data_IF_542384600863
#
_entry.id   IF_542384600863
#
_cell.length_a   1.000
_cell.length_b   1.000
_cell.length_c   1.000
_cell.angle_alpha   90.00
_cell.angle_beta   90.00
_cell.angle_gamma   90.00
#
_symmetry.space_group_name_H-M   'P 1'
#
loop_
_entity.id
_entity.type
_entity.pdbx_description
1 polymer ?
#
# COMPACT_ATOMS: atom_id res chain seq x y z
N UNK A 1 24.35 14.50 -16.35
CA UNK A 1 22.94 13.89 -16.19
C UNK A 1 22.67 13.17 -14.73
N UNK A 2 23.82 12.41 -13.87
CA UNK A 2 23.09 12.05 -12.46
C UNK A 2 22.83 13.47 -11.57
N UNK A 3 23.44 14.50 -11.73
CA UNK A 3 22.80 15.90 -10.85
C UNK A 3 21.47 16.27 -11.15
N UNK A 4 21.26 16.13 -12.42
CA UNK A 4 19.85 16.54 -12.62
C UNK A 4 19.27 15.78 -12.38
N UNK A 5 18.83 14.48 -12.36
CA UNK A 5 18.23 13.48 -11.89
C UNK A 5 18.15 13.24 -10.37
N UNK A 6 19.06 13.36 -9.82
CA UNK A 6 18.93 13.57 -8.20
C UNK A 6 18.39 14.65 -7.88
N UNK A 7 18.49 16.00 -8.38
CA UNK A 7 17.88 17.03 -7.96
C UNK A 7 16.35 16.61 -8.34
N UNK A 8 15.79 16.05 -9.62
CA UNK A 8 14.72 15.94 -9.53
C UNK A 8 13.96 14.70 -9.02
N UNK A 9 14.81 13.70 -8.25
CA UNK A 9 14.30 12.74 -7.31
C UNK A 9 13.95 13.10 -5.95
N UNK A 10 14.79 14.21 -5.37
CA UNK A 10 14.80 14.94 -4.55
C UNK A 10 13.61 15.68 -4.08
N UNK A 11 13.43 16.16 -5.22
CA UNK A 11 12.28 17.30 -5.44
C UNK A 11 10.97 16.02 -5.69
N UNK A 12 11.27 15.26 -6.32
CA UNK A 12 10.06 14.08 -6.23
C UNK A 12 9.68 13.88 -4.89
N UNK A 13 10.41 13.16 -3.32
CA UNK A 13 10.79 13.21 -2.38
C UNK A 13 10.08 14.29 -1.83
N UNK A 14 10.74 15.52 -2.22
CA UNK A 14 9.54 16.86 -1.37
C UNK A 14 8.47 16.97 -2.02
N UNK A 15 8.05 16.66 -2.87
CA UNK A 15 6.32 16.72 -3.50
C UNK A 15 5.79 15.34 -2.61
N UNK A 16 6.49 14.51 -2.52
CA UNK A 16 5.48 13.06 -1.91
C UNK A 16 5.49 13.48 -0.43
N UNK A 17 6.23 14.09 -0.09
CA UNK A 17 6.22 14.18 1.71
C UNK A 17 5.24 15.35 2.01
N UNK A 18 4.36 15.96 0.99
CA UNK A 18 3.25 16.71 1.25
C UNK A 18 2.07 16.25 0.58
N UNK A 19 1.91 15.13 0.67
CA UNK A 19 0.91 14.13 0.13
C UNK A 19 -0.04 13.80 1.55
N UNK A 20 0.22 13.97 2.42
CA UNK A 20 -0.50 14.15 4.11
C UNK A 20 -1.08 15.39 4.01
N UNK A 21 -2.30 15.79 3.56
CA UNK A 21 -3.12 17.38 3.41
C UNK A 21 -3.09 18.20 2.60
N UNK A 22 -4.02 18.72 1.77
CA UNK A 22 -4.56 19.38 0.97
C UNK A 22 -3.58 20.54 0.51
N UNK A 23 -3.53 20.62 -0.88
CA UNK A 23 -4.00 21.69 -1.67
C UNK A 23 -3.40 23.29 -1.57
N UNK A 24 -2.00 22.50 -1.91
CA UNK A 24 -1.32 24.39 -2.56
C UNK A 24 0.00 23.83 -3.24
N UNK A 25 0.45 23.32 -4.27
CA UNK A 25 1.17 23.03 -5.09
C UNK A 25 0.48 24.11 -6.55
N UNK A 26 -0.38 24.41 -6.76
CA UNK A 26 0.11 25.44 -7.82
C UNK A 26 1.29 26.83 -8.32
N UNK A 27 2.46 26.03 -8.23
CA UNK A 27 3.50 26.97 -8.18
C UNK A 27 4.82 26.56 -9.19
N UNK A 28 4.71 27.51 -10.04
CA UNK A 28 5.54 27.90 -10.86
C UNK A 28 6.85 27.77 -10.21
N UNK A 29 7.89 27.01 -10.58
CA UNK A 29 9.34 26.56 -9.82
C UNK A 29 10.29 28.09 -9.78
N UNK A 30 9.75 28.33 -8.43
CA UNK A 30 10.49 29.71 -7.79
C UNK A 30 11.60 29.19 -6.87
N UNK A 31 12.77 29.26 -7.66
CA UNK A 31 13.95 28.92 -6.07
C UNK A 31 13.89 29.94 -5.53
N UNK A 32 13.99 29.63 -4.37
CA UNK A 32 13.97 30.26 -3.38
C UNK A 32 15.33 30.90 -2.83
N UNK A 33 15.96 31.97 -2.82
CA UNK A 33 17.65 32.30 -2.65
C UNK A 33 17.41 33.03 -1.05
N UNK A 34 17.60 32.31 -0.19
CA UNK A 34 18.00 32.96 1.20
C UNK A 34 19.38 32.81 1.68
N UNK A 35 19.85 34.80 2.17
CA UNK A 35 21.56 34.18 2.13
C UNK A 35 21.89 33.48 1.23
N UNK A 36 21.84 33.91 0.04
CA UNK A 36 22.93 33.87 -0.84
C UNK A 36 22.78 31.86 -0.95
N UNK A 37 21.89 31.20 -0.36
CA UNK A 37 21.78 29.80 -0.65
C UNK A 37 20.19 29.92 -1.33
N UNK A 38 20.70 28.80 -2.64
CA UNK A 38 19.56 28.11 -3.24
C UNK A 38 19.07 26.97 -2.75
N UNK A 39 17.63 26.77 -2.12
CA UNK A 39 16.85 26.09 -1.77
C UNK A 39 15.88 25.49 -2.75
N UNK A 40 15.86 24.37 -2.33
CA UNK A 40 15.10 23.22 -3.13
C UNK A 40 13.63 23.45 -2.82
N UNK A 41 12.76 23.77 -1.70
CA UNK A 41 11.42 23.83 -2.01
C UNK A 41 11.02 24.18 -0.18
N UNK A 42 9.92 23.72 0.24
CA UNK A 42 9.47 23.70 1.22
C UNK A 42 8.88 21.89 1.66
N UNK A 43 9.28 21.69 3.26
CA UNK A 43 9.11 20.04 3.60
C UNK A 43 7.83 20.52 4.77
N UNK A 44 6.97 20.03 4.90
CA UNK A 44 6.01 20.28 5.94
C UNK A 44 5.99 22.10 6.54
N UNK A 45 5.64 22.52 5.87
CA UNK A 45 5.70 24.68 5.65
C UNK A 45 7.61 24.77 6.13
N UNK A 46 8.02 23.96 6.04
CA UNK A 46 9.72 24.08 6.34
C UNK A 46 10.77 24.69 5.17
N UNK A 47 11.68 24.96 5.21
CA UNK A 47 12.76 25.01 4.53
C UNK A 47 13.51 23.50 4.23
N UNK A 48 13.75 23.47 3.07
CA UNK A 48 14.49 22.20 2.31
C UNK A 48 16.04 22.88 1.73
N UNK A 49 16.98 21.88 1.98
CA UNK A 49 17.99 21.46 1.13
C UNK A 49 18.20 20.12 0.32
N UNK A 50 18.50 20.37 -0.88
CA UNK A 50 18.81 19.14 -1.36
C UNK A 50 20.40 18.51 -1.62
N UNK A 51 21.25 17.74 -1.11
CA UNK A 51 22.54 18.35 -1.14
C UNK A 51 22.96 17.33 -2.36
N UNK A 52 23.55 17.67 -3.51
CA UNK A 52 24.45 17.45 -4.55
C UNK A 52 25.36 16.85 -4.30
N UNK A 53 25.37 15.70 -4.17
CA UNK A 53 26.93 14.61 -3.69
C UNK A 53 27.51 14.31 -4.45
N UNK A 54 26.98 14.34 -5.95
CA UNK A 54 28.02 14.25 -7.00
C UNK A 54 28.55 15.38 -7.57
N UNK A 55 27.97 16.53 -7.25
CA UNK A 55 28.76 18.07 -7.59
C UNK A 55 30.40 18.31 -7.54
N UNK A 56 30.48 17.51 -6.24
CA UNK A 56 31.56 17.47 -4.83
C UNK A 56 31.91 16.57 -4.11
N UNK A 57 32.86 15.23 -5.32
CA UNK A 57 33.37 13.93 -5.01
C UNK A 57 33.97 14.43 -3.51
N UNK A 58 33.19 13.65 -2.40
CA UNK A 58 33.71 13.92 -0.96
C UNK A 58 33.73 14.97 -0.29
N UNK A 59 32.51 15.14 -0.56
CA UNK A 59 31.86 16.49 0.42
C UNK A 59 30.79 15.68 1.35
N UNK A 60 31.00 15.70 2.43
CA UNK A 60 30.43 15.50 3.76
C UNK A 60 29.61 16.27 4.17
N UNK A 61 28.81 16.49 4.95
CA UNK A 61 27.42 16.91 5.36
C UNK A 61 27.74 16.79 6.68
N UNK A 62 28.95 17.63 7.70
CA UNK A 62 29.35 17.39 8.97
C UNK A 62 28.75 19.18 9.57
N UNK A 63 29.32 18.89 11.04
CA UNK A 63 28.62 19.88 11.84
C UNK A 63 29.36 21.32 11.56
N UNK A 64 30.04 21.77 10.99
CA UNK A 64 30.71 22.90 10.31
C UNK A 64 29.78 22.97 9.15
N UNK A 65 29.48 22.47 8.38
CA UNK A 65 28.42 22.68 7.31
C UNK A 65 27.23 23.06 7.83
N UNK A 66 26.81 22.65 8.49
CA UNK A 66 25.77 23.03 9.11
C UNK A 66 25.25 24.82 9.73
N UNK A 67 26.62 25.11 10.20
CA UNK A 67 26.87 26.27 11.13
C UNK A 67 27.42 27.21 9.93
N UNK A 68 27.74 26.58 9.08
CA UNK A 68 28.15 27.62 7.76
C UNK A 68 26.25 27.93 6.51
N UNK A 69 25.59 26.86 6.58
CA UNK A 69 24.18 27.06 6.56
C UNK A 69 23.47 28.13 7.18
N UNK A 70 23.56 27.80 8.50
CA UNK A 70 23.09 28.42 9.72
C UNK A 70 23.56 30.31 9.20
N UNK A 71 25.11 30.24 8.72
CA UNK A 71 25.38 31.68 8.99
C UNK A 71 24.41 32.60 7.80
N UNK A 72 24.59 31.88 6.74
CA UNK A 72 23.92 31.98 5.67
C UNK A 72 22.76 32.57 5.75
N UNK A 73 22.09 31.57 5.99
CA UNK A 73 20.22 32.06 6.04
C UNK A 73 19.80 32.03 7.20
N UNK A 74 20.18 31.98 8.35
CA UNK A 74 20.04 32.04 9.78
C UNK A 74 18.75 32.03 10.36
N UNK A 75 18.13 32.53 11.54
CA UNK A 75 16.73 32.71 11.66
C UNK A 75 15.45 33.36 10.58
N UNK A 76 16.05 33.20 10.13
CA UNK A 76 15.01 34.05 8.17
C UNK A 76 14.16 32.61 8.01
N UNK A 77 15.02 31.45 8.27
CA UNK A 77 14.57 30.19 7.59
C UNK A 77 13.00 29.76 8.68
N UNK A 78 13.18 30.23 9.83
CA UNK A 78 12.07 29.41 10.64
C UNK A 78 12.64 29.09 11.71
N UNK A 79 11.57 27.97 12.23
CA UNK A 79 12.58 26.83 13.26
C UNK A 79 12.80 25.73 12.74
N UNK A 80 12.69 25.18 11.46
CA UNK A 80 13.08 24.10 11.12
C UNK A 80 13.57 24.28 9.62
N UNK A 81 14.57 23.44 9.66
CA UNK A 81 15.36 23.01 7.69
C UNK A 81 15.56 21.92 7.87
N UNK A 82 15.43 21.34 6.74
CA UNK A 82 15.51 20.12 6.21
C UNK A 82 16.70 20.14 5.22
N UNK A 83 17.73 19.01 5.14
CA UNK A 83 18.88 18.49 4.61
C UNK A 83 18.67 17.42 4.12
N UNK A 84 18.23 16.96 2.84
CA UNK A 84 18.10 15.79 2.10
C UNK A 84 19.72 14.91 1.85
N UNK A 85 20.00 14.16 1.92
CA UNK A 85 21.31 13.58 1.30
C UNK A 85 21.38 12.01 1.38
N UNK A 86 22.09 11.46 0.99
CA UNK A 86 22.35 9.88 1.23
C UNK A 86 23.00 9.70 2.54
N UNK A 87 22.63 8.80 2.83
CA UNK A 87 23.21 8.44 4.47
C UNK A 87 24.56 8.36 4.83
N UNK A 88 25.52 8.31 3.68
CA UNK A 88 26.96 8.42 3.68
C UNK A 88 27.60 9.68 4.16
N UNK A 89 26.67 10.82 2.89
CA UNK A 89 27.07 11.60 3.17
C UNK A 89 27.44 12.72 4.59
N UNK A 90 26.06 12.46 5.38
CA UNK A 90 26.53 13.07 6.74
C UNK A 90 27.63 12.62 7.82
N UNK A 91 28.30 13.40 8.53
CA UNK A 91 29.39 13.63 9.14
C UNK A 91 29.21 12.90 10.71
N UNK A 92 28.05 13.18 10.64
CA UNK A 92 26.94 12.91 12.51
C UNK A 92 26.22 11.95 12.41
N UNK A 93 26.07 11.80 13.52
CA UNK A 93 25.14 10.43 14.17
C UNK A 93 23.32 11.26 14.30
N UNK A 94 23.24 12.13 14.90
CA UNK A 94 22.43 12.91 15.32
C UNK A 94 21.22 13.30 14.20
N UNK A 95 20.13 12.51 14.21
CA UNK A 95 19.04 13.49 13.44
C UNK A 95 18.64 14.23 13.38
N UNK A 96 19.15 15.87 13.86
CA UNK A 96 19.22 16.67 13.79
C UNK A 96 20.44 17.86 14.25
N UNK A 97 20.30 19.15 14.39
CA UNK A 97 21.42 19.68 14.89
C UNK A 97 20.80 20.83 15.23
N UNK A 98 20.48 21.78 16.66
CA UNK A 98 20.35 23.09 16.79
C UNK A 98 21.02 24.11 17.07
N UNK A 99 20.65 24.97 16.11
CA UNK A 99 21.56 26.13 16.26
C UNK A 99 20.15 27.33 16.16
N UNK A 100 20.85 28.17 17.65
CA UNK A 100 20.16 29.50 17.74
C UNK A 100 18.64 29.28 17.65
N UNK A 101 18.02 28.34 17.93
CA UNK A 101 16.35 28.14 18.57
C UNK A 101 16.02 27.40 17.05
N UNK A 102 16.55 27.28 15.66
CA UNK A 102 16.39 26.62 14.40
C UNK A 102 17.49 25.23 14.55
N UNK A 103 16.30 24.27 14.53
CA UNK A 103 16.64 22.49 14.30
C UNK A 103 16.96 22.10 12.70
N UNK A 104 17.87 22.17 12.30
CA UNK A 104 18.33 21.44 11.33
C UNK A 104 18.51 19.54 11.43
N UNK A 105 16.96 19.16 10.22
CA UNK A 105 17.01 17.82 10.63
C UNK A 105 18.12 17.12 9.32
N UNK A 106 18.34 16.12 9.65
CA UNK A 106 19.76 15.75 8.68
C UNK A 106 18.70 14.06 8.48
N UNK A 107 17.56 14.25 6.75
CA UNK A 107 16.50 13.47 6.34
C UNK A 107 17.86 12.53 5.16
N UNK A 108 18.58 11.29 6.16
CA UNK A 108 19.33 10.36 5.46
C UNK A 108 18.82 9.52 4.90
N UNK A 109 18.92 9.43 3.31
CA UNK A 109 17.96 8.51 2.04
C UNK A 109 19.35 7.55 2.25
N UNK A 110 18.85 5.66 2.37
CA UNK A 110 19.56 5.09 1.54
C UNK A 110 19.84 4.43 0.41
N UNK A 111 21.12 4.06 0.23
CA UNK A 111 21.66 3.74 -0.88
C UNK A 111 20.82 2.81 -2.11
N UNK A 112 20.05 2.26 -1.12
CA UNK A 112 19.31 0.74 -1.64
C UNK A 112 17.78 1.96 -2.26
N UNK A 113 17.35 2.37 -1.59
CA UNK A 113 16.45 3.28 -2.47
C UNK A 113 16.99 4.18 -3.70
N UNK A 114 17.99 4.85 -3.14
CA UNK A 114 18.39 5.42 -4.57
C UNK A 114 19.17 4.24 -5.99
N UNK A 115 19.74 3.30 -5.65
CA UNK A 115 19.78 2.18 -7.01
C UNK A 115 18.90 1.58 -7.41
N UNK A 116 17.77 1.62 -6.50
CA UNK A 116 16.43 0.54 -6.89
C UNK A 116 15.53 1.97 -7.97
N UNK A 117 15.86 3.42 -7.53
CA UNK A 117 15.05 4.38 -8.01
C UNK A 117 15.87 4.75 -9.26
N UNK A 118 17.72 4.67 -9.67
CA UNK A 118 18.30 4.78 -10.44
C UNK A 118 18.10 3.71 -11.55
N UNK A 119 17.24 2.77 -11.40
CA UNK A 119 17.46 1.46 -12.43
C UNK A 119 16.20 1.41 -13.53
N UNK A 120 15.29 1.82 -12.99
CA UNK A 120 13.74 1.94 -13.35
C UNK A 120 12.92 3.17 -13.17
N UNK A 121 12.50 3.34 -14.64
CA UNK A 121 10.98 4.38 -14.39
C UNK A 121 9.96 3.93 -13.63
N UNK A 122 9.47 4.90 -12.48
CA UNK A 122 8.29 4.33 -11.70
C UNK A 122 7.14 4.02 -12.41
N UNK A 123 6.87 2.56 -12.34
CA UNK A 123 5.88 2.02 -13.42
C UNK A 123 4.72 1.57 -11.83
N UNK A 124 3.46 1.79 -12.03
CA UNK A 124 2.80 1.61 -11.23
C UNK A 124 2.29 -0.07 -11.36
N UNK A 125 2.19 -0.55 -9.99
CA UNK A 125 1.77 -2.52 -9.76
C UNK A 125 0.77 -2.49 -10.78
N UNK A 126 0.89 -3.65 -11.76
CA UNK A 126 -0.21 -4.24 -11.99
C UNK A 126 0.08 -5.61 -11.54
N UNK A 127 -1.70 -5.87 -10.81
CA UNK A 127 -1.77 -6.88 -9.71
C UNK A 127 -1.55 -8.13 -11.10
N UNK A 128 -1.44 -9.03 -10.92
CA UNK A 128 -1.14 -9.91 -12.08
C UNK A 128 -2.77 -10.39 -12.18
N UNK A 129 -2.89 -10.81 -13.64
CA UNK A 129 -4.24 -11.15 -14.16
C UNK A 129 -3.89 -12.85 -14.47
N UNK A 130 -2.80 -13.19 -14.15
CA UNK A 130 -2.71 -14.75 -14.03
C UNK A 130 -1.67 -15.35 -12.72
N UNK A 131 -1.38 -16.61 -13.18
CA UNK A 131 -0.71 -17.58 -11.91
C UNK A 131 0.86 -17.35 -12.33
N UNK A 132 1.18 -16.97 -13.38
CA UNK A 132 2.37 -16.93 -14.23
C UNK A 132 3.04 -14.95 -13.58
N UNK A 133 2.21 -14.28 -13.17
CA UNK A 133 2.32 -13.05 -13.00
C UNK A 133 3.25 -12.64 -11.38
N UNK A 134 2.99 -13.66 -10.71
CA UNK A 134 3.38 -13.17 -9.62
C UNK A 134 4.43 -13.10 -9.09
N UNK A 135 5.75 -13.24 -10.01
CA UNK A 135 6.99 -12.65 -9.57
C UNK A 135 7.75 -11.32 -10.46
N UNK A 136 6.21 -10.75 -10.64
CA UNK A 136 6.19 -9.09 -11.13
C UNK A 136 5.46 -8.18 -9.93
N UNK A 137 5.33 -8.94 -8.69
CA UNK A 137 4.32 -8.04 -7.88
C UNK A 137 5.16 -7.84 -7.03
N UNK A 138 6.56 -7.92 -6.88
CA UNK A 138 7.16 -7.23 -5.86
C UNK A 138 8.18 -6.48 -6.11
N UNK A 139 7.51 -4.94 -6.49
CA UNK A 139 8.48 -3.84 -5.59
C UNK A 139 7.49 -2.66 -5.57
N UNK A 140 8.14 -1.86 -4.91
CA UNK A 140 7.72 -0.32 -4.55
C UNK A 140 6.82 -0.10 -3.28
N UNK A 141 7.26 0.97 -2.88
CA UNK A 141 6.26 1.38 -1.84
C UNK A 141 5.98 3.24 -2.17
N UNK A 142 4.45 3.47 -2.16
CA UNK A 142 3.36 4.44 -2.48
C UNK A 142 2.16 4.34 -1.86
N UNK A 143 2.11 5.47 -1.37
CA UNK A 143 0.70 5.65 -0.27
C UNK A 143 -0.01 6.50 -1.39
N UNK A 144 -0.72 5.21 -2.42
CA UNK A 144 -2.10 5.80 -2.49
C UNK A 144 -3.04 5.34 -2.13
N UNK A 145 -3.90 6.09 -2.16
CA UNK A 145 -5.66 5.84 -1.89
C UNK A 145 -5.96 5.00 -1.76
N UNK A 146 -6.50 3.84 -1.12
CA UNK A 146 -6.92 2.70 -1.70
C UNK A 146 -8.76 3.32 -1.77
N UNK A 147 -8.77 2.99 -3.67
CA UNK A 147 -10.43 3.49 -3.98
C UNK A 147 -10.98 2.11 -3.95
N UNK A 148 -11.88 1.96 -3.40
CA UNK A 148 -12.15 0.08 -3.81
C UNK A 148 -12.91 0.47 -4.85
N UNK A 149 -13.35 -0.33 -5.99
CA UNK A 149 -13.63 -0.02 -7.08
C UNK A 149 -15.33 -0.45 -6.46
N UNK A 150 -16.33 -0.16 -7.47
CA UNK A 150 -17.20 0.02 -7.80
C UNK A 150 -18.07 -1.21 -8.62
N UNK A 151 -18.57 -2.61 -8.00
CA UNK A 151 -19.09 -3.35 -8.52
C UNK A 151 -20.41 -3.82 -8.37
N UNK A 152 -21.52 -3.95 -9.73
CA UNK A 152 -22.73 -4.38 -9.32
C UNK A 152 -22.12 -5.93 -9.87
N UNK A 153 -22.93 -7.03 -9.14
CA UNK A 153 -23.30 -8.21 -9.25
C UNK A 153 -24.68 -8.90 -8.78
N UNK A 154 -24.76 -10.45 -9.30
CA UNK A 154 -25.87 -11.52 -9.10
C UNK A 154 -25.27 -12.31 -8.49
N UNK A 155 -26.29 -12.99 -7.78
CA UNK A 155 -26.10 -14.30 -7.28
C UNK A 155 -27.17 -15.15 -7.57
N UNK A 156 -26.98 -16.31 -7.26
CA UNK A 156 -28.16 -17.34 -7.60
C UNK A 156 -27.49 -18.53 -7.45
N UNK A 157 -28.49 -19.89 -7.25
CA UNK A 157 -28.24 -21.28 -7.64
C UNK A 157 -28.93 -21.43 -9.00
N UNK A 158 -28.24 -22.27 -9.80
CA UNK A 158 -28.84 -22.66 -11.06
C UNK A 158 -28.21 -23.70 -11.59
N UNK A 159 -28.64 -24.89 -11.76
CA UNK A 159 -27.92 -26.09 -13.00
C UNK A 159 -27.17 -25.63 -14.17
N UNK A 160 -26.39 -26.14 -14.66
CA UNK A 160 -25.86 -26.37 -16.08
C UNK A 160 -27.00 -26.70 -17.10
N UNK A 161 -27.40 -26.77 -17.86
CA UNK A 161 -27.93 -27.15 -18.71
C UNK A 161 -27.43 -28.96 -18.90
N UNK A 162 -28.20 -29.98 -19.11
CA UNK A 162 -27.78 -31.07 -19.26
C UNK A 162 -27.27 -31.50 -17.65
N UNK A 163 -26.68 -30.74 -16.82
CA UNK A 163 -26.73 -31.54 -15.33
C UNK A 163 -27.61 -31.22 -13.96
N UNK A 164 -27.52 -31.83 -13.41
CA UNK A 164 -28.90 -32.47 -12.33
C UNK A 164 -27.69 -31.54 -10.94
N UNK A 165 -26.61 -30.95 -10.75
CA UNK A 165 -26.04 -30.76 -9.44
C UNK A 165 -26.27 -29.52 -9.94
N UNK A 166 -26.41 -28.77 -8.98
CA UNK A 166 -26.94 -27.05 -8.86
C UNK A 166 -25.63 -26.31 -8.43
N UNK A 167 -24.84 -25.88 -8.84
CA UNK A 167 -24.25 -24.83 -8.68
C UNK A 167 -24.55 -23.09 -8.15
N UNK A 168 -23.67 -22.91 -7.42
CA UNK A 168 -24.03 -21.11 -6.94
C UNK A 168 -22.58 -20.37 -7.99
N UNK A 169 -23.53 -19.18 -8.27
CA UNK A 169 -22.92 -18.36 -9.32
C UNK A 169 -23.08 -16.94 -8.26
N UNK A 170 -22.16 -16.59 -8.53
CA UNK A 170 -21.68 -15.09 -8.79
C UNK A 170 -21.10 -14.07 -10.00
N UNK A 171 -21.77 -13.37 -11.02
CA UNK A 171 -21.56 -12.81 -11.96
C UNK A 171 -21.92 -11.66 -11.54
N UNK A 172 -20.51 -11.03 -12.33
CA UNK A 172 -20.28 -9.53 -12.02
C UNK A 172 -20.88 -8.71 -13.49
N UNK A 173 -21.87 -7.27 -12.84
CA UNK A 173 -22.33 -6.93 -14.00
C UNK A 173 -21.78 -5.53 -14.81
N UNK A 174 -21.20 -5.21 -13.98
CA UNK A 174 -20.34 -3.94 -14.29
C UNK A 174 -19.17 -3.38 -13.46
N UNK A 175 -18.11 -3.26 -13.61
CA UNK A 175 -16.97 -3.23 -12.60
C UNK A 175 -16.07 -1.93 -13.26
N UNK A 176 -15.63 -1.08 -12.25
CA UNK A 176 -15.35 0.82 -12.18
C UNK A 176 -14.29 0.17 -11.08
N UNK A 177 -13.08 0.51 -11.64
CA UNK A 177 -11.71 1.02 -10.92
C UNK A 177 -11.61 2.62 -11.49
N UNK A 178 -10.87 2.84 -9.80
CA UNK A 178 -9.90 3.98 -9.96
C UNK A 178 -8.75 3.99 -9.55
N UNK A 179 -7.99 4.64 -10.19
CA UNK A 179 -6.59 5.04 -9.44
C UNK A 179 -5.91 6.17 -10.04
N UNK A 180 -4.93 6.86 -8.99
CA UNK A 180 -4.81 7.79 -9.50
C UNK A 180 -2.92 7.73 -9.23
N UNK A 181 -2.64 7.38 -10.82
CA UNK A 181 -1.34 7.08 -10.90
C UNK A 181 -0.55 8.38 -11.14
N UNK A 182 0.68 8.76 -10.94
CA UNK A 182 0.87 10.19 -10.89
C UNK A 182 0.54 11.26 -10.83
N UNK A 183 -0.51 10.87 -10.27
CA UNK A 183 -1.65 12.65 -10.00
C UNK A 183 -2.90 12.64 -10.39
N UNK A 184 -2.61 11.73 -11.96
CA UNK A 184 -3.69 11.65 -12.52
C UNK A 184 -4.78 10.52 -12.47
N UNK A 185 -5.77 11.03 -12.36
CA UNK A 185 -7.06 10.50 -11.96
C UNK A 185 -7.03 8.89 -13.08
N UNK A 186 -7.00 7.97 -13.09
CA UNK A 186 -7.25 6.76 -14.06
C UNK A 186 -8.34 6.30 -13.65
N UNK A 187 -9.25 5.37 -14.87
CA UNK A 187 -10.73 5.14 -14.97
C UNK A 187 -10.47 3.76 -15.48
N UNK A 188 -10.96 2.81 -15.25
CA UNK A 188 -11.23 1.58 -16.17
C UNK A 188 -12.43 0.97 -15.63
N UNK A 189 -13.01 0.13 -16.75
CA UNK A 189 -13.99 -0.98 -16.56
C UNK A 189 -14.22 -2.08 -15.98
N UNK A 190 -14.12 -3.34 -16.66
CA UNK A 190 -14.14 -4.62 -16.53
C UNK A 190 -12.94 -4.67 -17.15
N UNK A 191 -11.94 -4.36 -18.12
CA UNK A 191 -10.61 -4.57 -18.89
C UNK A 191 -9.62 -4.74 -17.43
N UNK A 192 -10.58 -3.47 -16.03
CA UNK A 192 -9.62 -3.25 -14.53
C UNK A 192 -9.78 -4.49 -13.86
N UNK A 193 -10.69 -5.40 -13.88
CA UNK A 193 -10.35 -6.39 -13.07
C UNK A 193 -9.45 -7.49 -12.73
N UNK A 194 -8.98 -7.70 -11.85
CA UNK A 194 -7.96 -8.51 -11.62
C UNK A 194 -8.20 -10.23 -10.92
N UNK A 195 -9.25 -9.74 -10.23
CA UNK A 195 -9.31 -11.23 -9.27
C UNK A 195 -10.83 -11.50 -8.30
N UNK A 196 -11.42 -12.18 -8.49
CA UNK A 196 -12.75 -12.06 -7.34
C UNK A 196 -11.75 -13.57 -6.39
N UNK A 197 -11.99 -12.97 -5.32
CA UNK A 197 -12.06 -14.09 -4.13
C UNK A 197 -12.87 -14.74 -3.33
N UNK A 198 -13.06 -15.46 -2.67
CA UNK A 198 -14.29 -16.04 -2.00
C UNK A 198 -13.94 -16.73 -1.18
N UNK A 199 -14.64 -16.55 0.38
CA UNK A 199 -14.70 -17.19 1.36
C UNK A 199 -16.05 -17.78 1.70
N UNK A 200 -16.28 -19.14 1.78
CA UNK A 200 -17.69 -19.22 1.79
C UNK A 200 -18.77 -19.70 3.15
N UNK A 201 -18.15 -19.43 3.89
CA UNK A 201 -18.50 -19.52 5.26
C UNK A 201 -17.71 -18.49 6.06
N UNK A 202 -17.55 -17.05 6.24
CA UNK A 202 -17.71 -16.05 6.45
C UNK A 202 -17.49 -15.39 7.54
N UNK A 203 -17.35 -15.84 8.63
CA UNK A 203 -17.68 -15.58 10.07
C UNK A 203 -17.84 -14.36 10.67
N UNK A 204 -17.39 -13.24 9.67
CA UNK A 204 -17.23 -11.97 10.41
C UNK A 204 -16.01 -10.93 10.91
N UNK A 205 -15.26 -12.10 11.08
CA UNK A 205 -14.09 -11.32 11.46
C UNK A 205 -12.98 -11.94 10.81
N UNK A 206 -12.18 -13.44 10.03
CA UNK A 206 -11.37 -13.35 9.54
C UNK A 206 -11.79 -14.26 8.25
N UNK A 207 -10.91 -13.44 7.14
CA UNK A 207 -11.17 -14.19 5.64
C UNK A 207 -10.31 -15.02 5.15
N UNK A 208 -11.11 -16.35 5.43
CA UNK A 208 -10.41 -17.45 4.69
C UNK A 208 -10.86 -18.01 3.39
N UNK A 209 -9.61 -18.13 2.59
CA UNK A 209 -9.51 -18.24 1.56
C UNK A 209 -10.23 -19.70 0.55
N UNK A 210 -11.37 -20.08 -0.06
CA UNK A 210 -11.68 -20.81 -0.25
C UNK A 210 -11.55 -21.18 -1.94
N UNK A 211 -11.90 -20.12 -2.75
CA UNK A 211 -11.83 -20.00 -4.06
C UNK A 211 -11.12 -18.36 -4.67
N UNK A 212 -10.20 -18.91 -6.11
CA UNK A 212 -9.92 -17.81 -6.31
C UNK A 212 -10.56 -18.32 -8.22
N UNK A 213 -10.76 -16.60 -8.80
CA UNK A 213 -11.47 -17.00 -10.08
C UNK A 213 -10.35 -15.82 -10.49
N UNK A 214 -9.62 -15.50 -11.41
CA UNK A 214 -8.62 -14.52 -11.98
C UNK A 214 -9.46 -14.04 -13.54
N UNK A 215 -9.02 -12.87 -13.58
CA UNK A 215 -9.30 -12.14 -15.00
C UNK A 215 -10.03 -13.66 -16.23
N UNK A 216 -8.87 -13.72 -16.27
CA UNK A 216 -9.03 -14.40 -17.75
C UNK A 216 -10.11 -15.41 -17.67
N UNK A 217 -10.08 -16.54 -16.50
CA UNK A 217 -11.31 -17.48 -16.13
C UNK A 217 -12.23 -16.79 -16.07
N UNK A 218 -12.80 -15.29 -15.66
CA UNK A 218 -14.00 -15.14 -15.49
C UNK A 218 -14.60 -14.36 -16.95
N UNK A 219 -13.77 -13.67 -17.57
CA UNK A 219 -14.08 -12.98 -19.12
C UNK A 219 -14.33 -14.74 -19.93
N UNK A 220 -13.62 -15.42 -20.26
CA UNK A 220 -14.04 -17.03 -20.61
C UNK A 220 -15.50 -17.35 -20.52
N UNK A 221 -15.48 -17.20 -19.22
CA UNK A 221 -16.75 -17.71 -18.69
C UNK A 221 -18.35 -16.60 -18.30
N UNK A 222 -17.62 -15.53 -19.05
CA UNK A 222 -19.01 -14.41 -19.04
C UNK A 222 -19.17 -13.82 -18.00
N UNK A 223 -18.02 -13.82 -17.31
CA UNK A 223 -17.95 -12.81 -15.91
C UNK A 223 -18.50 -13.43 -14.90
N UNK A 224 -18.95 -14.96 -15.12
CA UNK A 224 -19.85 -15.17 -14.05
C UNK A 224 -18.74 -16.79 -13.85
N UNK A 225 -18.52 -16.63 -11.83
CA UNK A 225 -18.01 -17.39 -11.66
C UNK A 225 -19.10 -18.63 -11.18
N UNK A 226 -18.53 -19.71 -10.84
CA UNK A 226 -19.50 -20.85 -10.29
C UNK A 226 -18.43 -21.74 -9.52
N UNK A 227 -19.63 -22.11 -8.38
CA UNK A 227 -19.13 -23.14 -6.99
C UNK A 227 -20.29 -23.56 -6.67
N UNK A 228 -19.54 -24.74 -5.95
CA UNK A 228 -20.38 -25.70 -4.68
C UNK A 228 -21.52 -24.99 -4.13
N UNK A 229 -22.73 -25.08 -4.28
CA UNK A 229 -23.49 -24.43 -3.49
C UNK A 229 -24.17 -25.74 -2.35
N UNK A 230 -23.40 -26.32 -1.63
CA UNK A 230 -23.65 -27.18 -1.05
C UNK A 230 -22.21 -27.12 0.70
N UNK A 231 -21.05 -25.98 -0.63
CA UNK A 231 -20.13 -25.91 0.50
C UNK A 231 -20.38 -24.34 0.97
N UNK A 232 -21.66 -23.53 0.81
CA UNK A 232 -22.08 -22.41 1.47
C UNK A 232 -22.55 -22.45 2.63
N UNK A 233 -21.83 -21.52 3.90
CA UNK A 233 -22.52 -20.97 4.70
C UNK A 233 -23.65 -20.21 4.93
N UNK A 234 -23.32 -19.17 6.21
CA UNK A 234 -24.66 -18.51 6.17
C UNK A 234 -24.70 -17.20 5.35
N UNK A 235 -22.76 -16.56 5.44
CA UNK A 235 -22.86 -15.38 4.91
C UNK A 235 -20.99 -16.35 3.76
N UNK A 236 -21.22 -15.60 2.60
CA UNK A 236 -20.00 -15.73 1.93
C UNK A 236 -19.34 -14.37 2.13
N UNK A 237 -18.12 -14.42 2.12
CA UNK A 237 -17.58 -13.32 1.53
C UNK A 237 -16.80 -12.91 0.02
N UNK A 238 -17.46 -11.93 -0.45
CA UNK A 238 -16.44 -11.96 -1.85
C UNK A 238 -15.82 -10.82 -1.94
N UNK A 239 -14.85 -10.50 -2.58
CA UNK A 239 -13.54 -10.09 -2.19
C UNK A 239 -13.11 -9.38 -4.18
N UNK A 240 -13.43 -8.33 -4.87
CA UNK A 240 -13.08 -7.95 -5.55
C UNK A 240 -11.69 -7.08 -5.54
N UNK A 241 -10.99 -7.34 -6.75
CA UNK A 241 -9.64 -6.83 -6.60
C UNK A 241 -9.31 -6.27 -8.27
N UNK A 242 -9.05 -5.38 -8.55
CA UNK A 242 -8.47 -4.24 -9.36
C UNK A 242 -7.16 -4.65 -10.04
N UNK A 243 -6.91 -4.47 -10.99
CA UNK A 243 -5.26 -3.96 -11.59
C UNK A 243 -4.49 -3.40 -10.50
N UNK A 244 -4.96 -2.10 -9.83
CA UNK A 244 -4.10 -1.54 -9.18
C UNK A 244 -4.24 -1.67 -7.46
N UNK A 245 -4.62 -3.30 -7.01
CA UNK A 245 -4.94 -3.86 -5.85
C UNK A 245 -5.73 -3.48 -5.06
N UNK A 246 -6.84 -1.94 -5.66
CA UNK A 246 -8.05 -1.82 -4.61
C UNK A 246 -8.66 -2.84 -4.77
N UNK A 247 -9.23 -3.58 -2.90
CA UNK A 247 -10.54 -4.12 -2.82
C UNK A 247 -11.84 -3.65 -2.91
N UNK A 248 -13.01 -4.43 -3.46
CA UNK A 248 -14.36 -4.03 -2.89
C UNK A 248 -14.75 -5.30 -1.80
N UNK A 249 -14.75 -5.26 -0.69
CA UNK A 249 -15.62 -6.42 -0.05
C UNK A 249 -16.77 -6.67 -0.07
N UNK A 250 -17.15 -7.73 0.36
CA UNK A 250 -18.76 -7.95 -0.41
C UNK A 250 -19.24 -8.82 1.12
N UNK A 251 -20.52 -8.83 1.92
CA UNK A 251 -20.83 -9.69 2.36
C UNK A 251 -22.07 -10.33 1.88
N UNK A 252 -22.28 -11.40 1.37
CA UNK A 252 -23.31 -12.31 0.59
C UNK A 252 -24.31 -13.08 1.30
N UNK A 253 -25.47 -12.47 2.18
CA UNK A 253 -26.06 -13.96 2.85
C UNK A 253 -26.48 -14.94 1.84
N UNK A 254 -26.39 -16.20 2.90
CA UNK A 254 -26.91 -16.72 1.97
C UNK A 254 -28.39 -16.95 1.33
N UNK A 255 -29.32 -16.62 1.82
CA UNK A 255 -30.67 -16.55 1.34
C UNK A 255 -30.89 -15.15 -0.27
N UNK A 256 -29.54 -14.64 -0.33
CA UNK A 256 -29.51 -14.08 -1.44
C UNK A 256 -28.89 -15.06 -2.70
N UNK A 257 -28.49 -15.84 -2.51
CA UNK A 257 -28.53 -17.70 -2.83
C UNK A 257 -29.79 -18.09 -3.49
N UNK A 258 -31.16 -17.39 -2.63
CA UNK A 258 -32.40 -18.17 -2.44
C UNK A 258 -32.11 -19.72 -1.90
N UNK A 259 -31.35 -19.78 -1.43
CA UNK A 259 -31.09 -20.50 -0.14
C UNK A 259 -31.55 -20.50 1.37
N UNK A 260 -32.00 -21.47 2.29
CA UNK A 260 -31.97 -21.29 3.72
C UNK A 260 -30.56 -21.65 4.61
N UNK A 261 -30.48 -20.62 5.74
CA UNK A 261 -29.18 -20.85 6.81
C UNK A 261 -29.49 -22.23 7.26
N UNK A 262 -28.84 -22.68 7.74
CA UNK A 262 -28.63 -23.82 8.44
C UNK A 262 -29.29 -23.90 9.91
N UNK A 263 -30.12 -24.73 10.35
CA UNK A 263 -30.17 -24.42 12.18
C UNK A 263 -29.32 -24.28 12.79
N UNK A 264 -28.43 -23.62 13.51
CA UNK A 264 -27.40 -23.52 14.49
C UNK A 264 -27.43 -24.93 14.99
N UNK A 265 -26.61 -26.31 15.21
CA UNK A 265 -26.46 -26.71 15.79
C UNK A 265 -26.08 -26.52 16.82
N UNK A 266 -26.69 -26.82 18.45
CA UNK A 266 -26.06 -26.27 19.64
C UNK A 266 -24.44 -26.66 19.82
N UNK A 267 -23.93 -26.08 20.18
CA UNK A 267 -22.33 -26.78 20.03
C UNK A 267 -22.30 -27.58 21.76
N UNK A 268 -22.61 -28.93 21.60
CA UNK A 268 -21.81 -29.89 22.52
C UNK A 268 -20.56 -29.29 23.55
N UNK A 269 -20.92 -28.80 24.46
CA UNK A 269 -19.41 -28.34 25.27
C UNK A 269 -18.97 -29.94 25.82
N UNK A 270 -17.89 -30.15 25.54
CA UNK A 270 -16.95 -31.75 25.98
C UNK A 270 -16.56 -30.93 27.39
N UNK A 271 -16.62 -31.60 28.51
CA UNK A 271 -16.30 -31.18 29.52
C UNK A 271 -14.90 -31.33 29.97
N UNK A 272 -14.45 -30.08 30.56
CA UNK A 272 -12.51 -30.39 30.96
C UNK A 272 -12.00 -30.91 31.81
N UNK A 273 -11.21 -31.48 31.19
CA UNK A 273 -10.81 -33.17 32.08
C UNK A 273 -9.67 -32.29 33.15
N UNK A 274 -10.14 -32.93 33.91
CA UNK A 274 -9.55 -32.51 35.71
C UNK A 274 -7.92 -32.73 35.81
N UNK A 275 -7.11 -31.63 35.52
CA UNK A 275 -5.34 -32.26 35.91
C UNK A 275 -5.45 -32.61 37.50
N UNK A 276 -4.95 -34.30 37.44
CA UNK A 276 -3.92 -34.83 38.85
C UNK A 276 -3.06 -34.02 39.15
N UNK A 277 -3.08 -34.02 40.94
CA UNK A 277 -1.68 -33.26 41.46
C UNK A 277 -0.97 -34.64 41.62
N UNK A 278 0.40 -34.64 41.47
CA UNK A 278 1.35 -34.96 41.95
C UNK A 278 1.50 -34.94 43.46
N UNK A 279 1.33 -36.18 44.04
CA UNK A 279 1.55 -36.76 45.50
C UNK A 279 3.32 -36.40 45.55
N UNK A 280 3.76 -36.02 45.89
CA UNK A 280 5.07 -36.29 46.83
C UNK A 280 5.86 -37.40 47.63
N UNK A 281 6.54 -38.29 46.97
CA UNK A 281 6.96 -39.23 47.40
C UNK A 281 8.27 -39.07 47.75
N UNK A 282 8.65 -39.07 49.47
CA UNK A 282 10.20 -38.91 50.63
C UNK A 282 10.84 -39.76 49.80
N UNK A 283 12.00 -39.70 49.49
CA UNK A 283 13.14 -40.73 49.99
C UNK A 283 14.25 -40.21 50.87
N UNK A 284 14.66 -41.37 51.82
CA UNK A 284 15.43 -41.33 53.07
C UNK A 284 16.68 -41.75 52.53
N UNK A 285 17.51 -40.82 53.24
CA UNK A 285 18.87 -41.36 53.53
C UNK A 285 19.56 -40.42 54.18
#
# INVERSE_FOLDING_TARGET
>A
MFAKVWRSMCKACVKDADSLNYDVFQSKTNHIRIGGLQLDGKLKGASVLVFNHHEKPGAGIDEETVKTIHAAVGKKIGRKFYIIAPRGVFGFQQDYIDLDGVRYYAMRVPYSIINELHQREFTALKQPNDEMGVNDTVDSVGFDFIQPPKAKWTVGVSARKGQLIKEAFLKIDKFESRARLRGEDTHGGMETFSMLMLDFDYNGDVFDLDAVFYNHQMEAAGWEARFSAESLGDNVMAVLIDTHGNEARVVIPLTQFGLQPSKPVAKTTKPKAKTKAKTKLSHAT
#
